data_IF_725250701719
#
_entry.id   IF_725250701719
#
_cell.length_a   1.000
_cell.length_b   1.000
_cell.length_c   1.000
_cell.angle_alpha   90.00
_cell.angle_beta   90.00
_cell.angle_gamma   90.00
#
_symmetry.space_group_name_H-M   'P 1'
#
loop_
_entity.id
_entity.type
_entity.pdbx_description
1 polymer ?
#
# COMPACT_ATOMS: atom_id res chain seq x y z
N UNK A 1 22.60 -23.93 49.56
CA UNK A 1 21.91 -22.99 48.91
C UNK A 1 21.78 -23.01 47.12
N UNK A 2 20.62 -23.36 47.53
CA UNK A 2 19.84 -23.82 45.78
C UNK A 2 19.66 -22.17 45.13
N UNK A 3 20.35 -22.27 44.19
CA UNK A 3 20.50 -20.88 43.12
C UNK A 3 19.38 -21.21 42.35
N UNK A 4 18.44 -21.18 42.86
CA UNK A 4 17.52 -21.31 41.85
C UNK A 4 17.43 -20.73 40.67
N UNK A 5 17.90 -20.29 39.33
CA UNK A 5 17.83 -20.01 38.19
C UNK A 5 16.36 -19.35 37.57
N UNK A 6 16.18 -18.15 38.28
CA UNK A 6 14.62 -17.45 37.66
C UNK A 6 14.70 -17.23 36.35
N UNK A 7 14.41 -18.71 36.05
CA UNK A 7 13.84 -18.62 34.23
C UNK A 7 12.76 -19.24 33.85
N UNK A 8 12.42 -18.91 33.30
CA UNK A 8 11.35 -19.80 32.54
C UNK A 8 11.52 -20.17 30.95
N UNK A 9 10.56 -20.48 30.46
CA UNK A 9 10.78 -21.16 29.00
C UNK A 9 9.66 -21.47 28.24
N UNK A 10 9.58 -20.63 27.26
CA UNK A 10 8.04 -20.39 26.25
C UNK A 10 8.77 -21.13 25.37
N UNK A 11 7.96 -22.00 24.53
CA UNK A 11 7.74 -22.57 23.22
C UNK A 11 7.31 -21.41 21.84
N UNK A 12 8.19 -21.30 21.02
CA UNK A 12 7.48 -20.03 20.06
C UNK A 12 7.94 -20.49 18.81
N UNK A 13 7.04 -20.28 17.91
CA UNK A 13 7.38 -20.64 16.40
C UNK A 13 8.67 -21.15 15.69
N UNK A 14 9.86 -20.43 16.39
CA UNK A 14 11.14 -20.38 15.86
C UNK A 14 11.83 -21.34 17.02
N UNK A 15 11.14 -22.08 17.95
CA UNK A 15 11.56 -23.14 19.01
C UNK A 15 11.41 -22.45 20.68
N UNK A 16 12.02 -23.16 21.14
CA UNK A 16 11.88 -23.20 22.77
C UNK A 16 13.12 -21.86 23.45
N UNK A 17 12.42 -20.75 23.92
CA UNK A 17 13.53 -19.57 24.65
C UNK A 17 13.47 -19.53 25.96
N UNK A 18 14.45 -19.44 26.23
CA UNK A 18 14.44 -19.65 27.98
C UNK A 18 14.82 -17.76 27.98
N UNK A 19 13.66 -17.74 29.03
CA UNK A 19 13.60 -15.72 30.02
C UNK A 19 13.86 -16.26 31.17
N UNK A 20 15.20 -15.22 31.47
CA UNK A 20 15.49 -14.66 33.07
C UNK A 20 14.77 -13.85 33.78
N UNK A 21 14.21 -13.92 34.62
CA UNK A 21 13.44 -12.97 35.39
C UNK A 21 13.96 -11.86 35.81
N UNK A 22 15.52 -11.83 35.98
CA UNK A 22 15.83 -10.57 36.89
C UNK A 22 15.28 -9.40 36.63
N UNK A 23 15.43 -8.93 35.21
CA UNK A 23 15.49 -7.51 35.33
C UNK A 23 14.11 -7.47 34.67
N UNK A 24 13.25 -8.43 34.65
CA UNK A 24 11.64 -8.54 34.00
C UNK A 24 10.89 -7.22 34.35
N UNK A 25 10.48 -7.10 35.86
CA UNK A 25 9.86 -5.99 36.98
C UNK A 25 10.57 -4.54 36.54
N UNK A 26 11.97 -4.58 36.79
CA UNK A 26 12.07 -3.12 36.74
C UNK A 26 12.29 -2.50 35.46
N UNK A 27 12.23 -3.34 33.98
CA UNK A 27 12.43 -2.76 33.15
C UNK A 27 10.96 -2.46 32.24
N UNK A 28 9.52 -3.59 33.07
CA UNK A 28 8.73 -3.60 32.76
C UNK A 28 7.68 -2.29 33.90
N UNK A 29 8.13 -1.89 34.64
CA UNK A 29 7.81 -0.72 35.73
C UNK A 29 8.17 0.41 34.58
N UNK A 30 9.50 0.35 34.02
CA UNK A 30 9.61 1.85 33.13
C UNK A 30 9.86 3.04 34.23
N UNK A 31 10.25 2.68 35.63
CA UNK A 31 10.06 3.27 36.25
C UNK A 31 10.66 5.11 36.14
N UNK A 32 10.28 6.35 36.45
CA UNK A 32 10.97 7.53 35.86
C UNK A 32 11.03 8.16 37.48
N UNK A 33 11.47 8.69 38.00
CA UNK A 33 11.29 9.82 39.16
C UNK A 33 10.72 11.17 38.88
N UNK A 34 10.02 10.98 39.84
CA UNK A 34 9.07 12.33 39.62
C UNK A 34 9.23 13.89 39.60
N UNK A 35 10.44 13.48 40.19
CA UNK A 35 11.48 14.59 40.59
C UNK A 35 12.10 15.15 39.28
N UNK A 36 11.96 14.62 38.43
CA UNK A 36 13.64 14.39 37.31
C UNK A 36 11.90 15.00 36.25
N UNK A 37 11.05 14.38 35.84
CA UNK A 37 10.08 14.98 35.01
C UNK A 37 9.40 16.24 35.49
N UNK A 38 9.38 16.47 36.63
CA UNK A 38 8.71 17.93 36.86
C UNK A 38 10.30 18.96 37.04
N UNK A 39 11.90 18.62 36.77
CA UNK A 39 13.00 19.29 36.28
C UNK A 39 12.72 19.77 34.42
N UNK A 40 12.13 18.30 33.91
CA UNK A 40 12.58 19.03 32.37
C UNK A 40 10.62 19.02 32.19
N UNK A 41 9.86 19.52 33.03
CA UNK A 41 8.81 20.30 32.58
C UNK A 41 9.17 22.11 32.66
N UNK A 42 10.15 22.02 33.82
CA UNK A 42 10.69 23.63 34.29
C UNK A 42 11.98 23.99 32.76
N UNK A 43 12.49 22.93 32.36
CA UNK A 43 13.48 23.50 31.20
C UNK A 43 12.98 24.68 30.54
N UNK A 44 14.10 25.38 30.23
CA UNK A 44 14.58 26.80 28.97
C UNK A 44 14.10 26.73 27.76
N UNK A 45 13.96 25.08 27.52
CA UNK A 45 13.90 24.40 26.26
C UNK A 45 12.54 23.87 26.19
N UNK A 46 11.91 24.78 24.80
CA UNK A 46 10.45 24.69 24.50
C UNK A 46 10.17 23.20 23.97
N UNK A 47 11.43 22.41 23.39
CA UNK A 47 10.83 21.18 22.76
C UNK A 47 10.76 19.83 24.21
N UNK A 48 11.84 20.04 25.39
CA UNK A 48 12.26 19.33 26.15
C UNK A 48 10.87 19.56 27.44
N UNK A 49 10.06 20.89 27.24
CA UNK A 49 9.06 21.20 27.89
C UNK A 49 7.52 20.76 27.32
N UNK A 50 7.59 20.53 25.81
CA UNK A 50 6.53 19.93 25.13
C UNK A 50 6.44 18.34 25.16
N UNK A 51 7.64 17.39 24.99
CA UNK A 51 7.57 16.31 25.31
C UNK A 51 7.67 15.59 26.83
N UNK A 52 7.50 16.92 28.61
CA UNK A 52 6.95 16.29 29.13
C UNK A 52 5.88 16.83 30.03
N UNK A 53 5.16 17.37 29.09
CA UNK A 53 4.48 18.01 29.19
C UNK A 53 2.48 17.81 28.90
N UNK A 54 2.87 17.38 27.64
CA UNK A 54 1.59 16.49 27.01
C UNK A 54 1.32 15.00 27.06
N UNK A 55 0.05 14.61 27.01
CA UNK A 55 -0.28 13.62 27.38
C UNK A 55 0.00 12.43 26.53
N UNK A 56 -0.18 11.00 27.45
CA UNK A 56 0.23 9.75 26.25
C UNK A 56 -1.11 9.14 25.82
N UNK A 57 -1.05 8.62 24.66
CA UNK A 57 -2.36 8.16 23.81
C UNK A 57 -2.11 6.99 24.50
N UNK A 58 -3.46 5.78 24.39
CA UNK A 58 -3.52 4.54 24.68
C UNK A 58 -2.12 3.48 24.10
N UNK A 59 -1.33 3.53 23.15
CA UNK A 59 -0.48 3.50 22.48
C UNK A 59 1.03 3.93 22.84
N UNK A 60 0.83 4.59 23.62
CA UNK A 60 1.56 5.43 24.89
C UNK A 60 2.88 6.75 23.73
N UNK A 61 2.10 6.59 22.54
CA UNK A 61 2.56 8.14 21.66
C UNK A 61 2.18 9.54 22.06
N UNK A 62 3.34 10.38 22.40
CA UNK A 62 2.81 11.80 22.53
C UNK A 62 1.90 12.26 21.90
N UNK A 63 0.34 12.82 22.74
CA UNK A 63 -0.46 13.65 22.36
C UNK A 63 -0.13 15.07 22.42
N UNK A 64 0.35 15.41 20.70
CA UNK A 64 0.62 16.95 20.36
C UNK A 64 -0.70 17.79 20.43
N UNK A 65 -0.78 18.68 21.41
CA UNK A 65 -2.29 19.48 21.24
C UNK A 65 -1.32 20.79 20.57
N UNK A 66 -1.73 20.64 18.97
CA UNK A 66 -1.28 21.66 18.36
C UNK A 66 -2.84 22.87 19.06
N UNK A 67 -2.38 23.98 18.90
CA UNK A 67 -2.97 25.11 20.33
C UNK A 67 -3.86 25.14 18.64
N UNK A 68 -4.70 24.30 18.16
CA UNK A 68 -6.31 24.45 17.33
C UNK A 68 -7.34 25.20 18.16
N UNK A 69 -7.35 26.94 18.29
CA UNK A 69 -8.21 27.36 18.27
C UNK A 69 -9.60 26.76 19.19
N UNK A 70 -9.61 26.96 20.42
CA UNK A 70 -11.21 25.99 20.59
C UNK A 70 -11.96 27.66 20.38
N UNK A 71 -12.95 26.94 19.73
CA UNK A 71 -13.73 27.67 19.24
C UNK A 71 -14.44 29.02 19.94
N UNK A 72 -14.08 30.02 19.84
CA UNK A 72 -14.56 31.45 19.98
C UNK A 72 -15.79 31.43 20.38
N UNK A 73 -16.80 31.15 21.50
CA UNK A 73 -18.38 31.32 21.81
C UNK A 73 -18.88 32.81 21.55
N UNK A 74 -19.03 33.26 20.24
CA UNK A 74 -19.48 34.86 20.40
C UNK A 74 -21.32 34.60 21.38
N UNK A 75 -20.22 34.66 22.49
CA UNK A 75 -21.85 35.18 23.48
C UNK A 75 -21.54 36.45 24.58
N UNK A 76 -21.63 37.48 24.28
CA UNK A 76 -21.73 38.68 25.24
C UNK A 76 -22.78 38.10 26.60
N UNK A 77 -22.68 37.86 27.86
CA UNK A 77 -23.08 38.17 29.14
C UNK A 77 -22.79 38.01 30.17
N UNK A 78 -22.31 39.61 30.87
CA UNK A 78 -22.15 39.96 31.68
C UNK A 78 -21.08 38.96 33.09
N UNK A 79 -20.46 39.30 33.58
CA UNK A 79 -19.19 39.26 34.93
C UNK A 79 -20.11 39.31 36.61
N UNK A 80 -20.33 38.53 37.16
CA UNK A 80 -19.15 38.65 38.20
C UNK A 80 -19.57 37.07 39.14
N UNK A 81 -19.65 36.19 38.65
CA UNK A 81 -20.02 35.12 39.58
C UNK A 81 -19.25 33.60 39.21
N UNK A 82 -18.39 33.88 37.94
CA UNK A 82 -17.82 32.99 36.99
C UNK A 82 -16.48 32.49 37.91
N UNK A 83 -16.27 33.56 38.24
CA UNK A 83 -14.35 33.23 38.16
C UNK A 83 -14.26 32.56 39.71
N UNK A 84 -15.09 32.02 40.49
CA UNK A 84 -14.62 31.60 42.06
C UNK A 84 -15.50 30.42 42.08
N UNK A 85 -16.09 30.17 41.25
CA UNK A 85 -16.21 28.15 41.10
C UNK A 85 -15.46 27.58 40.04
N UNK A 86 -14.69 28.49 39.36
CA UNK A 86 -14.12 27.76 38.44
C UNK A 86 -12.45 27.26 38.81
N UNK A 87 -12.23 27.59 40.24
CA UNK A 87 -10.97 26.98 40.66
C UNK A 87 -11.48 25.73 41.29
N UNK A 88 -12.28 25.41 41.79
CA UNK A 88 -12.60 23.94 42.52
C UNK A 88 -13.42 22.79 41.54
N UNK A 89 -13.51 23.12 40.63
CA UNK A 89 -14.21 22.19 39.65
C UNK A 89 -13.81 22.09 38.01
N UNK A 90 -12.34 21.69 37.78
CA UNK A 90 -11.98 20.88 36.68
C UNK A 90 -10.91 19.65 37.41
N UNK A 91 -11.77 19.02 38.34
CA UNK A 91 -10.96 17.54 38.80
C UNK A 91 -11.20 16.63 37.35
N UNK A 92 -12.14 16.59 36.68
CA UNK A 92 -11.63 15.55 35.59
C UNK A 92 -12.32 16.31 34.06
N UNK A 93 -10.99 16.79 33.59
CA UNK A 93 -10.91 17.34 31.76
C UNK A 93 -12.08 16.08 31.19
N UNK A 94 -12.92 16.06 30.58
CA UNK A 94 -14.14 15.09 30.11
C UNK A 94 -13.57 14.81 28.67
N UNK A 95 -12.24 15.30 27.75
CA UNK A 95 -12.00 15.39 27.20
C UNK A 95 -10.75 14.12 26.68
N UNK A 96 -10.29 14.35 27.76
CA UNK A 96 -9.27 12.80 27.97
C UNK A 96 -9.59 11.37 27.94
N UNK A 97 -10.47 11.23 27.73
CA UNK A 97 -10.95 9.67 26.85
C UNK A 97 -10.12 8.93 25.85
N UNK A 98 -9.23 8.50 26.67
CA UNK A 98 -7.98 7.87 26.03
C UNK A 98 -6.54 7.87 26.18
N UNK A 99 -6.74 9.01 26.52
CA UNK A 99 -5.01 10.13 27.14
C UNK A 99 -5.36 9.71 28.69
N UNK A 100 -3.41 9.29 28.61
CA UNK A 100 -2.62 8.69 29.84
C UNK A 100 -1.66 10.03 30.56
N UNK A 101 -1.32 9.87 31.63
CA UNK A 101 -0.30 10.62 32.45
C UNK A 101 0.32 10.31 32.50
N UNK A 102 2.09 11.32 31.93
CA UNK A 102 2.89 11.13 31.87
C UNK A 102 3.65 10.28 33.91
N UNK A 103 2.84 10.95 34.42
CA UNK A 103 3.37 10.36 36.34
C UNK A 103 2.26 10.15 36.74
N UNK A 104 1.05 9.58 36.06
CA UNK A 104 -0.15 9.54 37.37
C UNK A 104 -0.49 8.15 36.79
N UNK A 105 -0.87 7.15 37.70
CA UNK A 105 -1.19 5.74 37.18
C UNK A 105 -0.52 5.18 35.41
N UNK A 106 1.08 5.34 35.92
CA UNK A 106 1.65 4.94 34.80
C UNK A 106 1.25 3.85 33.96
N UNK A 107 1.58 3.46 32.42
CA UNK A 107 1.02 2.19 32.34
C UNK A 107 2.85 1.13 32.73
N UNK A 108 2.53 -0.09 32.54
CA UNK A 108 3.19 -1.16 32.17
C UNK A 108 4.09 -0.53 31.02
N UNK A 109 5.24 -1.04 30.56
CA UNK A 109 6.32 -0.98 29.00
C UNK A 109 5.59 -2.35 28.28
N UNK A 110 4.88 -3.38 28.61
CA UNK A 110 4.11 -4.32 28.34
C UNK A 110 2.70 -4.20 28.25
N UNK A 111 1.90 -3.14 28.57
CA UNK A 111 0.93 -2.81 28.79
C UNK A 111 0.50 -1.47 27.55
N UNK A 112 1.37 -0.90 27.01
CA UNK A 112 1.77 0.05 26.14
C UNK A 112 1.81 -0.52 24.78
N UNK A 113 2.92 -1.76 24.86
CA UNK A 113 3.32 -2.47 23.92
C UNK A 113 2.23 -3.35 23.28
N UNK A 114 1.33 -3.95 24.39
CA UNK A 114 0.24 -4.83 23.51
C UNK A 114 -0.84 -3.73 23.02
N UNK A 115 -0.63 -2.44 23.68
CA UNK A 115 -1.79 -1.65 23.15
C UNK A 115 -1.40 -1.25 21.41
N UNK A 116 -0.07 -1.12 21.53
CA UNK A 116 0.42 -0.49 20.37
C UNK A 116 0.57 -1.85 19.18
N UNK A 117 0.79 -2.84 19.56
CA UNK A 117 0.70 -3.87 18.56
C UNK A 117 -0.68 -4.40 18.11
N UNK A 118 -1.88 -4.30 18.97
CA UNK A 118 -3.15 -4.59 18.80
C UNK A 118 -3.99 -3.72 17.56
N UNK A 119 -3.17 -2.16 17.72
CA UNK A 119 -3.94 -0.98 16.87
C UNK A 119 -2.87 -1.35 15.76
N UNK A 120 -1.69 -1.64 15.30
CA UNK A 120 -1.37 -1.88 14.56
C UNK A 120 -1.78 -3.11 13.36
N UNK A 121 -2.41 -4.39 14.51
CA UNK A 121 -2.82 -5.58 14.02
C UNK A 121 -4.17 -4.97 13.38
N UNK A 122 -4.88 -3.97 13.67
CA UNK A 122 -6.24 -3.77 13.46
C UNK A 122 -5.87 -3.19 12.07
N UNK A 123 -4.66 -1.60 12.31
CA UNK A 123 -4.87 -1.63 11.02
C UNK A 123 -4.44 -2.00 9.86
N UNK A 124 -3.74 -3.26 9.90
CA UNK A 124 -3.20 -4.48 9.53
C UNK A 124 -4.38 -5.30 8.17
N UNK A 125 -5.35 -5.05 9.35
CA UNK A 125 -6.65 -5.81 9.13
C UNK A 125 -7.70 -5.50 8.10
N UNK A 126 -7.65 -3.96 8.66
CA UNK A 126 -8.33 -3.34 7.86
C UNK A 126 -7.90 -2.52 6.45
N UNK A 127 -7.79 -3.12 5.72
CA UNK A 127 -6.96 -2.44 4.08
C UNK A 127 -7.85 -1.00 4.18
N UNK A 128 -6.88 -0.22 3.69
CA UNK A 128 -7.01 1.55 3.38
C UNK A 128 -8.63 1.68 3.53
N UNK A 129 -8.98 0.94 2.86
CA UNK A 129 -10.71 1.66 2.24
C UNK A 129 -11.90 1.16 2.70
N UNK A 130 -11.68 0.36 4.03
CA UNK A 130 -13.15 -0.28 4.97
C UNK A 130 -13.55 -1.26 4.53
N UNK A 131 -13.17 -1.82 2.75
CA UNK A 131 -13.58 -3.01 2.84
C UNK A 131 -12.17 -4.17 3.01
N UNK A 132 -13.05 -5.63 3.81
CA UNK A 132 -12.27 -6.63 3.94
C UNK A 132 -12.17 -7.77 2.40
N UNK A 133 -11.45 -6.66 1.51
CA UNK A 133 -11.07 -7.41 0.15
C UNK A 133 -9.75 -7.94 0.28
N UNK A 134 -9.68 -9.49 0.49
CA UNK A 134 -8.27 -9.89 0.55
C UNK A 134 -7.48 -9.61 -0.99
N UNK A 135 -6.61 -7.96 -0.56
CA UNK A 135 -5.90 -7.58 -1.33
C UNK A 135 -4.47 -6.79 -1.41
N UNK A 136 -4.74 -6.18 0.26
CA UNK A 136 -3.98 -5.29 0.91
C UNK A 136 -2.48 -5.94 1.42
N UNK A 137 -2.48 -6.95 2.12
CA UNK A 137 -1.26 -7.45 2.34
C UNK A 137 -0.23 -8.48 1.79
N UNK A 138 0.78 -7.66 1.75
CA UNK A 138 1.98 -8.47 0.91
C UNK A 138 2.99 -9.06 2.02
N UNK A 139 2.81 -10.38 1.99
CA UNK A 139 4.18 -10.98 3.06
C UNK A 139 5.54 -11.27 2.04
N UNK A 140 6.61 -10.44 2.65
CA UNK A 140 7.98 -10.47 2.59
C UNK A 140 8.67 -11.18 3.97
N UNK A 141 9.29 -12.74 3.69
CA UNK A 141 9.78 -13.45 4.23
C UNK A 141 11.33 -13.27 4.02
N UNK A 142 12.54 -12.87 5.00
CA UNK A 142 13.31 -12.47 5.02
C UNK A 142 13.85 -13.95 5.43
N UNK A 143 15.39 -14.39 5.11
CA UNK A 143 15.77 -15.57 5.57
C UNK A 143 16.90 -15.30 5.53
N UNK A 144 17.65 -15.60 6.92
CA UNK A 144 19.30 -15.37 7.08
C UNK A 144 20.04 -16.36 6.27
N UNK A 145 20.62 -16.51 5.60
CA UNK A 145 21.71 -16.85 4.83
C UNK A 145 22.79 -18.12 5.65
N UNK A 146 23.51 -16.98 6.49
CA UNK A 146 24.33 -16.93 7.27
C UNK A 146 24.10 -16.70 9.14
N UNK A 147 24.65 -17.35 9.97
CA UNK A 147 24.68 -16.31 11.07
C UNK A 147 25.80 -15.61 11.63
N UNK A 148 27.38 -15.81 10.71
CA UNK A 148 28.71 -15.10 10.76
C UNK A 148 28.64 -13.95 10.31
N UNK A 149 27.49 -13.67 9.31
CA UNK A 149 27.67 -12.68 8.77
C UNK A 149 28.36 -12.48 7.38
N UNK A 150 29.16 -13.80 6.61
CA UNK A 150 30.09 -13.58 5.49
C UNK A 150 29.06 -13.57 4.25
N UNK A 151 29.31 -12.33 3.62
CA UNK A 151 28.76 -12.73 2.25
C UNK A 151 29.25 -13.26 1.26
N UNK A 152 28.13 -14.21 0.69
CA UNK A 152 28.16 -15.74 -0.01
C UNK A 152 27.67 -16.41 1.47
N UNK A 153 28.20 -16.41 2.80
CA UNK A 153 27.99 -17.66 3.35
C UNK A 153 26.28 -17.95 3.35
N UNK A 154 26.04 -19.19 3.20
CA UNK A 154 25.37 -20.54 3.49
C UNK A 154 25.12 -21.59 4.47
N UNK A 155 24.45 -21.67 5.46
CA UNK A 155 24.41 -22.72 6.11
C UNK A 155 22.78 -23.06 6.16
N UNK A 156 22.71 -24.53 5.39
CA UNK A 156 21.79 -25.22 4.78
C UNK A 156 20.73 -25.41 5.98
N UNK A 157 21.44 -25.84 7.26
CA UNK A 157 20.72 -26.64 8.58
C UNK A 157 20.15 -25.07 8.96
N UNK A 158 20.43 -23.56 9.11
CA UNK A 158 19.85 -22.61 9.49
C UNK A 158 18.58 -22.00 8.98
N UNK A 159 18.77 -22.17 7.23
CA UNK A 159 18.05 -21.60 6.42
C UNK A 159 17.24 -23.15 6.76
N UNK A 160 16.83 -23.81 6.45
CA UNK A 160 16.08 -25.11 6.98
C UNK A 160 14.72 -25.12 7.96
N UNK A 161 15.51 -24.69 9.13
CA UNK A 161 14.81 -24.26 10.31
C UNK A 161 14.01 -22.95 10.29
N UNK A 162 14.60 -22.09 9.32
CA UNK A 162 13.98 -20.82 9.16
C UNK A 162 12.81 -21.42 8.41
N UNK A 163 12.77 -22.03 7.30
CA UNK A 163 11.91 -22.28 6.24
C UNK A 163 10.71 -22.81 6.75
N UNK A 164 11.13 -23.75 7.67
CA UNK A 164 10.13 -24.64 9.06
C UNK A 164 9.07 -23.82 9.88
N UNK A 165 10.05 -22.85 9.91
CA UNK A 165 9.31 -22.35 11.35
C UNK A 165 8.74 -20.40 10.82
N UNK A 166 8.86 -20.05 9.59
CA UNK A 166 8.00 -19.37 8.83
C UNK A 166 7.04 -19.95 8.10
N UNK A 167 6.89 -21.10 7.84
CA UNK A 167 5.55 -22.17 6.88
C UNK A 167 6.21 -22.02 5.54
N UNK A 168 7.03 -21.69 5.29
CA UNK A 168 7.28 -21.40 3.63
C UNK A 168 7.02 -22.39 2.58
N UNK A 169 7.41 -23.80 3.29
CA UNK A 169 6.74 -24.47 2.36
C UNK A 169 5.50 -24.94 2.66
N UNK A 170 4.89 -24.81 3.81
CA UNK A 170 3.32 -25.40 4.05
C UNK A 170 2.64 -24.08 3.48
N UNK A 171 2.66 -22.70 3.73
CA UNK A 171 1.77 -21.80 2.96
C UNK A 171 2.20 -21.65 1.23
N UNK A 172 3.13 -22.26 0.38
CA UNK A 172 3.30 -22.43 -1.04
C UNK A 172 2.55 -23.64 -1.66
N UNK A 173 2.18 -24.65 -0.23
CA UNK A 173 1.45 -25.76 -0.36
C UNK A 173 -0.01 -25.42 -0.62
N UNK A 174 -0.43 -24.79 0.56
CA UNK A 174 -1.36 -23.87 0.62
C UNK A 174 -2.12 -23.53 -0.34
N UNK A 175 -1.29 -22.33 -0.86
CA UNK A 175 -1.43 -21.88 -1.94
C UNK A 175 -1.88 -22.74 -3.35
N UNK A 176 -1.30 -23.80 -3.22
CA UNK A 176 -1.02 -24.42 -4.76
C UNK A 176 -2.22 -25.06 -5.08
N UNK A 177 -2.70 -25.96 -3.75
CA UNK A 177 -4.27 -26.74 -3.59
C UNK A 177 -5.07 -26.01 -3.34
N UNK A 178 -5.08 -24.05 -2.81
CA UNK A 178 -5.99 -23.82 -2.50
C UNK A 178 -6.32 -22.53 -3.49
N UNK A 179 -7.83 -21.31 -3.37
CA UNK A 179 -7.82 -20.76 -3.91
C UNK A 179 -7.65 -19.68 -3.49
N UNK A 180 -5.95 -19.07 -3.84
CA UNK A 180 -5.46 -17.88 -3.27
C UNK A 180 -5.89 -16.68 -4.01
N UNK A 181 -6.81 -16.53 -5.00
CA UNK A 181 -7.50 -15.37 -5.31
C UNK A 181 -8.78 -15.21 -5.47
N UNK A 182 -9.27 -14.08 -4.96
CA UNK A 182 -10.96 -14.44 -4.39
C UNK A 182 -11.59 -13.07 -4.91
N UNK A 183 -12.25 -12.50 -5.63
CA UNK A 183 -13.05 -11.34 -6.28
C UNK A 183 -14.24 -11.48 -6.17
N UNK A 184 -15.06 -10.26 -5.42
CA UNK A 184 -16.68 -10.27 -5.55
C UNK A 184 -16.89 -10.12 -7.47
N UNK A 185 -18.19 -10.28 -7.38
CA UNK A 185 -18.72 -10.38 -8.95
C UNK A 185 -18.55 -8.94 -9.26
N UNK A 186 -19.11 -8.41 -8.95
CA UNK A 186 -19.15 -6.82 -9.49
C UNK A 186 -17.90 -6.56 -9.74
N UNK A 187 -16.71 -6.27 -8.96
CA UNK A 187 -15.50 -6.24 -9.04
C UNK A 187 -14.37 -7.05 -10.04
N UNK A 188 -14.86 -8.40 -10.55
CA UNK A 188 -14.52 -9.29 -11.42
C UNK A 188 -15.07 -8.99 -12.49
N UNK A 189 -16.33 -8.56 -12.74
CA UNK A 189 -17.00 -8.17 -14.07
C UNK A 189 -16.59 -6.94 -14.61
N UNK A 190 -16.23 -5.89 -13.97
CA UNK A 190 -15.79 -4.29 -13.72
C UNK A 190 -14.17 -4.58 -14.47
N UNK A 191 -13.67 -5.32 -13.77
CA UNK A 191 -12.16 -5.83 -14.24
C UNK A 191 -12.06 -6.32 -15.29
N UNK A 192 -12.34 -7.42 -15.84
CA UNK A 192 -12.23 -8.35 -16.73
C UNK A 192 -13.51 -8.84 -17.82
N UNK A 193 -14.79 -8.01 -18.20
CA UNK A 193 -15.75 -8.04 -18.65
C UNK A 193 -15.02 -8.09 -20.60
N UNK A 194 -14.23 -6.78 -20.99
CA UNK A 194 -13.60 -6.64 -22.03
C UNK A 194 -12.92 -7.77 -22.66
N UNK A 195 -12.42 -8.51 -21.59
CA UNK A 195 -11.47 -9.62 -22.54
C UNK A 195 -12.28 -11.05 -22.95
N UNK A 196 -13.36 -10.80 -22.35
CA UNK A 196 -14.35 -12.24 -23.14
C UNK A 196 -15.82 -11.65 -23.59
N UNK A 197 -15.86 -10.11 -23.54
CA UNK A 197 -17.10 -9.94 -24.15
C UNK A 197 -17.15 -8.73 -24.85
N UNK A 198 -18.17 -8.74 -25.98
CA UNK A 198 -18.16 -7.79 -26.83
C UNK A 198 -18.17 -6.27 -26.37
N UNK A 199 -18.26 -5.14 -26.77
CA UNK A 199 -18.84 -4.00 -26.03
C UNK A 199 -19.88 -3.42 -26.50
N UNK A 200 -21.10 -3.91 -26.98
CA UNK A 200 -22.41 -3.84 -27.00
C UNK A 200 -22.68 -5.24 -26.15
N UNK A 201 -22.40 -5.97 -25.84
CA UNK A 201 -22.66 -6.49 -24.82
C UNK A 201 -23.29 -6.42 -23.41
N UNK A 202 -24.45 -6.55 -23.56
CA UNK A 202 -25.23 -5.58 -21.60
C UNK A 202 -24.58 -6.85 -20.90
N UNK A 203 -24.06 -6.59 -19.73
CA UNK A 203 -22.96 -7.64 -19.34
C UNK A 203 -23.41 -7.20 -17.39
N UNK A 204 -24.60 -7.97 -16.84
CA UNK A 204 -25.12 -7.78 -15.93
C UNK A 204 -24.28 -8.51 -14.75
N UNK A 205 -24.29 -7.86 -13.62
CA UNK A 205 -23.39 -8.45 -12.47
C UNK A 205 -24.36 -9.78 -11.79
N UNK A 206 -23.74 -10.79 -12.41
CA UNK A 206 -24.39 -12.20 -12.14
C UNK A 206 -23.49 -13.25 -11.79
N UNK A 207 -23.93 -14.40 -11.04
CA UNK A 207 -23.01 -15.77 -10.98
C UNK A 207 -22.82 -16.16 -12.22
N UNK A 208 -23.40 -16.32 -13.00
CA UNK A 208 -23.99 -17.17 -14.73
C UNK A 208 -22.92 -16.01 -15.46
N UNK A 209 -23.03 -14.67 -15.41
CA UNK A 209 -21.61 -13.81 -16.15
C UNK A 209 -20.50 -14.38 -16.10
N UNK A 210 -20.37 -14.02 -14.54
CA UNK A 210 -18.48 -14.49 -13.96
C UNK A 210 -18.51 -15.86 -14.73
N UNK A 211 -19.18 -16.86 -14.49
CA UNK A 211 -19.22 -18.16 -15.21
C UNK A 211 -18.62 -18.07 -16.79
N UNK A 212 -19.14 -17.61 -17.08
CA UNK A 212 -19.55 -17.46 -18.84
C UNK A 212 -17.93 -16.73 -19.02
N UNK A 213 -17.68 -15.78 -18.50
CA UNK A 213 -16.32 -14.74 -19.00
C UNK A 213 -15.26 -16.20 -18.73
N UNK A 214 -15.47 -16.59 -17.61
CA UNK A 214 -14.58 -17.84 -17.46
C UNK A 214 -14.18 -18.99 -18.38
N UNK A 215 -15.50 -19.52 -18.78
CA UNK A 215 -15.52 -20.44 -19.91
C UNK A 215 -15.36 -20.07 -21.45
N UNK A 216 -15.81 -18.31 -21.39
CA UNK A 216 -14.89 -17.97 -22.91
C UNK A 216 -13.86 -18.17 -22.79
N UNK A 217 -13.09 -17.40 -21.73
CA UNK A 217 -11.77 -17.77 -21.70
C UNK A 217 -10.86 -19.05 -21.89
N UNK A 218 -11.92 -20.32 -21.92
CA UNK A 218 -11.32 -21.58 -21.75
C UNK A 218 -10.13 -21.98 -20.11
N UNK A 219 -10.56 -21.08 -19.35
CA UNK A 219 -9.87 -21.30 -18.03
C UNK A 219 -10.64 -22.57 -17.40
N UNK A 220 -9.35 -23.20 -17.07
CA UNK A 220 -9.78 -24.12 -15.78
C UNK A 220 -9.33 -23.83 -14.35
N UNK A 221 -10.00 -24.90 -12.93
CA UNK A 221 -9.63 -24.95 -11.83
C UNK A 221 -9.87 -23.52 -11.17
N UNK A 222 -11.20 -23.48 -11.64
CA UNK A 222 -11.78 -21.89 -11.04
C UNK A 222 -12.79 -22.66 -9.81
N UNK A 223 -13.48 -21.73 -8.85
CA UNK A 223 -14.53 -21.96 -8.36
C UNK A 223 -15.43 -20.68 -8.37
N UNK A 224 -16.93 -20.71 -8.53
CA UNK A 224 -17.81 -19.92 -8.09
C UNK A 224 -18.90 -19.96 -7.25
N UNK A 225 -18.26 -19.31 -5.94
CA UNK A 225 -18.86 -19.16 -4.52
C UNK A 225 -20.02 -18.63 -4.99
N UNK A 226 -20.79 -18.24 -3.39
CA UNK A 226 -22.01 -17.18 -3.42
C UNK A 226 -21.83 -15.77 -3.84
N UNK A 227 -20.73 -14.90 -3.30
CA UNK A 227 -20.45 -13.91 -4.07
C UNK A 227 -19.11 -13.52 -4.57
N UNK A 228 -18.28 -14.26 -4.94
CA UNK A 228 -17.12 -14.12 -4.85
C UNK A 228 -16.51 -15.42 -6.31
N UNK A 229 -15.64 -15.05 -6.79
CA UNK A 229 -14.95 -16.16 -7.88
C UNK A 229 -13.70 -16.04 -6.70
N UNK A 230 -13.39 -17.92 -7.11
CA UNK A 230 -12.19 -17.95 -6.16
C UNK A 230 -11.55 -18.64 -7.94
N UNK A 231 -10.10 -17.76 -7.74
CA UNK A 231 -8.84 -18.11 -8.63
C UNK A 231 -7.35 -18.57 -7.82
N UNK A 232 -7.08 -20.20 -8.74
CA UNK A 232 -5.30 -20.19 -8.48
C UNK A 232 -4.98 -19.10 -8.94
N UNK A 233 -3.66 -19.55 -8.32
CA UNK A 233 -2.59 -18.14 -8.71
C UNK A 233 -2.39 -18.23 -10.44
N UNK A 234 -2.74 -19.19 -11.10
CA UNK A 234 -2.00 -19.30 -12.58
C UNK A 234 -3.37 -18.68 -13.26
N UNK A 235 -4.54 -18.54 -12.89
CA UNK A 235 -5.23 -18.06 -13.58
C UNK A 235 -5.49 -16.35 -13.05
N UNK A 236 -4.88 -16.14 -12.29
CA UNK A 236 -4.52 -14.28 -12.10
C UNK A 236 -3.57 -14.01 -12.93
N UNK A 237 -2.65 -14.50 -13.46
CA UNK A 237 -1.70 -14.53 -14.00
C UNK A 237 -1.90 -14.43 -15.13
N UNK A 238 -2.82 -15.13 -15.63
CA UNK A 238 -3.12 -15.58 -16.98
C UNK A 238 -4.18 -14.20 -17.27
N UNK A 239 -5.15 -13.73 -16.80
CA UNK A 239 -5.97 -12.42 -16.82
C UNK A 239 -4.64 -12.01 -16.45
N UNK A 240 -4.11 -11.51 -16.05
CA UNK A 240 -2.99 -10.38 -16.07
C UNK A 240 -2.48 -10.14 -17.21
N UNK A 241 -1.68 -11.42 -17.69
CA UNK A 241 -1.51 -11.10 -18.93
C UNK A 241 -1.90 -10.71 -20.16
N UNK A 242 -3.45 -11.49 -20.05
CA UNK A 242 -3.86 -11.46 -21.27
C UNK A 242 -4.34 -9.46 -21.32
N UNK A 243 -4.81 -9.16 -20.17
CA UNK A 243 -5.28 -7.47 -19.85
C UNK A 243 -3.92 -6.88 -20.60
N UNK A 244 -3.21 -6.88 -19.87
CA UNK A 244 -1.79 -6.23 -20.68
C UNK A 244 -1.31 -6.47 -22.12
N UNK A 245 -2.47 -7.54 -22.75
CA UNK A 245 -2.06 -7.48 -23.81
C UNK A 245 -2.78 -6.86 -24.55
N UNK A 246 -4.04 -6.59 -24.22
CA UNK A 246 -5.53 -5.83 -25.02
C UNK A 246 -4.85 -4.64 -24.12
N UNK A 247 -4.59 -3.89 -23.56
CA UNK A 247 -3.78 -2.33 -22.89
C UNK A 247 -3.02 -1.96 -23.96
N UNK A 248 -2.07 -3.04 -24.52
CA UNK A 248 -1.10 -2.66 -25.67
C UNK A 248 -1.83 -1.89 -26.86
N UNK A 249 -2.91 -3.03 -27.07
CA UNK A 249 -3.41 -2.62 -28.69
C UNK A 249 -4.19 -1.65 -28.47
N UNK A 250 -4.79 -1.29 -27.30
CA UNK A 250 -5.03 0.16 -26.66
C UNK A 250 -4.81 1.27 -27.00
N UNK A 251 -3.64 0.73 -26.38
CA UNK A 251 -2.14 2.24 -26.42
C UNK A 251 -2.22 2.43 -27.73
N UNK A 252 -1.65 1.41 -29.01
CA UNK A 252 -1.49 1.61 -30.51
C UNK A 252 -2.50 2.52 -30.78
N UNK A 253 -3.72 1.93 -30.53
CA UNK A 253 -4.82 2.93 -31.37
C UNK A 253 -4.73 4.51 -30.96
N UNK A 254 -4.83 4.53 -29.22
CA UNK A 254 -4.42 5.98 -29.15
C UNK A 254 -3.45 6.75 -29.37
N UNK A 255 -2.00 5.78 -29.71
CA UNK A 255 -0.77 6.84 -30.88
C UNK A 255 -1.51 7.13 -31.77
N UNK A 256 -1.86 5.87 -32.75
CA UNK A 256 -2.49 6.35 -34.07
C UNK A 256 -3.44 7.89 -33.97
N UNK A 257 -4.95 7.51 -33.32
CA UNK A 257 -5.26 8.34 -33.10
C UNK A 257 -4.72 9.89 -33.12
N UNK A 258 -4.21 9.87 -32.13
CA UNK A 258 -3.34 11.56 -31.43
C UNK A 258 -2.41 11.76 -32.72
N UNK A 259 -1.74 11.19 -33.38
CA UNK A 259 -1.12 11.30 -34.49
C UNK A 259 -2.32 11.58 -35.73
N UNK A 260 -3.29 10.95 -35.91
CA UNK A 260 -3.85 11.78 -36.65
C UNK A 260 -4.83 12.88 -36.50
N UNK A 261 -5.15 13.10 -35.43
CA UNK A 261 -5.34 14.32 -34.88
C UNK A 261 -4.61 15.31 -35.36
N UNK A 262 -3.40 15.17 -34.77
CA UNK A 262 -2.25 16.23 -34.77
C UNK A 262 -1.97 16.66 -36.06
N UNK A 263 -2.10 15.76 -37.02
CA UNK A 263 -1.54 16.19 -38.37
C UNK A 263 -3.08 17.17 -38.88
N UNK A 264 -4.24 16.26 -38.54
CA UNK A 264 -5.29 17.07 -39.21
C UNK A 264 -5.17 18.46 -38.44
N UNK A 265 -4.69 18.57 -37.26
CA UNK A 265 -5.21 20.00 -36.71
C UNK A 265 -4.08 21.09 -37.62
N UNK A 266 -2.70 20.28 -37.33
CA UNK A 266 -1.85 21.26 -38.41
C UNK A 266 -2.30 21.27 -39.75
N UNK A 267 -2.64 20.41 -40.90
CA UNK A 267 -3.18 21.15 -41.98
C UNK A 267 -4.35 22.05 -42.22
N UNK A 268 -5.34 21.88 -40.66
CA UNK A 268 -6.23 23.24 -40.46
C UNK A 268 -5.54 24.23 -40.26
N UNK A 269 -4.48 24.55 -38.98
CA UNK A 269 -4.09 25.67 -39.30
C UNK A 269 -2.72 26.70 -39.71
N UNK A 270 -2.70 25.39 -41.42
CA UNK A 270 -1.60 25.65 -42.65
C UNK A 270 -2.47 26.38 -43.44
N UNK A 271 -4.15 25.78 -43.58
CA UNK A 271 -4.70 26.40 -44.70
C UNK A 271 -4.94 27.82 -44.16
N UNK A 272 -5.73 28.30 -43.00
CA UNK A 272 -6.37 29.24 -42.11
C UNK A 272 -5.34 30.30 -42.31
N UNK A 273 -3.73 30.01 -41.81
CA UNK A 273 -2.27 30.63 -42.24
C UNK A 273 -2.14 31.29 -44.14
N UNK A 274 -2.37 29.89 -44.73
CA UNK A 274 -2.46 30.62 -46.24
C UNK A 274 -3.70 31.50 -46.99
N UNK A 275 -5.12 31.46 -45.82
CA UNK A 275 -5.84 32.12 -46.27
C UNK A 275 -5.65 33.86 -45.55
N UNK A 276 -5.17 33.83 -44.76
CA UNK A 276 -4.78 35.49 -43.68
C UNK A 276 -3.99 36.13 -44.37
N UNK A 277 -2.59 34.96 -45.40
CA UNK A 277 -1.99 35.54 -46.05
C UNK A 277 -2.17 36.53 -47.75
N UNK A 278 -3.18 35.82 -47.82
CA UNK A 278 -4.27 36.06 -49.08
C UNK A 278 -5.26 37.23 -48.93
N UNK A 279 -5.62 37.38 -47.43
CA UNK A 279 -6.05 38.71 -47.60
C UNK A 279 -5.90 39.56 -47.29
N UNK A 280 -4.06 39.88 -47.04
CA UNK A 280 -3.39 40.88 -46.71
C UNK A 280 -3.23 41.57 -48.11
N UNK A 281 -3.21 40.83 -49.01
CA UNK A 281 -2.63 40.98 -50.39
C UNK A 281 -3.84 41.84 -51.27
N UNK A 282 -5.03 42.36 -50.60
CA UNK A 282 -5.55 43.01 -51.63
C UNK A 282 -6.51 43.88 -51.39
N UNK A 283 -5.93 44.99 -50.21
CA UNK A 283 -6.33 46.30 -49.48
C UNK A 283 -5.42 47.17 -49.46
N UNK A 284 -4.83 47.23 -51.14
CA UNK A 284 -4.77 48.76 -51.37
C UNK A 284 -4.84 49.24 -52.28
N UNK A 285 -5.28 50.67 -52.39
CA UNK A 285 -4.89 51.91 -53.29
C UNK A 285 -4.78 52.82 -53.03
N UNK A 286 -3.58 53.42 -53.33
CA UNK A 286 -2.93 54.45 -52.53
C UNK A 286 -3.64 55.96 -53.62
N UNK A 287 -3.25 57.26 -52.66
CA UNK A 287 -2.40 58.03 -53.03
C UNK A 287 -2.61 59.20 -51.92
N UNK A 288 -0.98 60.07 -51.80
CA UNK A 288 -0.94 60.99 -51.14
C UNK A 288 -0.74 62.03 -51.88
N UNK A 289 -0.29 63.47 -51.50
CA UNK A 289 0.34 64.01 -50.13
C UNK A 289 -0.19 65.29 -48.97
N UNK A 290 0.36 65.67 -48.37
CA UNK A 290 0.50 66.43 -47.52
C UNK A 290 -0.33 67.39 -46.14
N UNK A 291 0.57 67.49 -45.49
CA UNK A 291 0.04 68.46 -44.66
C UNK A 291 0.36 68.39 -42.77
N UNK A 292 1.96 68.33 -42.64
CA UNK A 292 1.91 68.99 -40.88
C UNK A 292 1.51 68.08 -39.99
N UNK A 293 2.89 68.03 -39.00
CA UNK A 293 2.65 68.29 -37.28
C UNK A 293 2.01 67.66 -36.38
N UNK A 294 2.67 66.69 -35.66
CA UNK A 294 2.34 66.88 -34.13
C UNK A 294 2.75 65.05 -33.36
N UNK A 295 3.80 65.23 -32.49
CA UNK A 295 4.33 64.89 -32.10
C UNK A 295 3.11 63.38 -31.47
N UNK A 296 4.15 62.27 -31.05
CA UNK A 296 4.17 61.67 -29.35
C UNK A 296 3.22 60.61 -29.05
N UNK A 297 4.27 59.25 -29.12
CA UNK A 297 4.31 58.33 -28.30
C UNK A 297 3.63 56.84 -28.22
N UNK A 298 4.90 56.04 -28.44
CA UNK A 298 5.39 54.78 -27.52
C UNK A 298 4.18 53.61 -27.52
N UNK A 299 4.43 52.71 -28.24
CA UNK A 299 4.90 51.73 -27.39
C UNK A 299 5.49 50.32 -28.49
N UNK A 300 6.68 50.28 -28.50
CA UNK A 300 7.51 48.75 -28.91
C UNK A 300 7.23 47.69 -27.82
N UNK A 301 6.79 46.41 -28.36
CA UNK A 301 7.32 45.00 -27.79
C UNK A 301 7.01 43.94 -28.45
N UNK A 302 7.97 42.79 -28.91
CA UNK A 302 8.61 42.70 -29.80
C UNK A 302 8.26 41.21 -30.14
N UNK A 303 9.14 40.84 -31.37
CA UNK A 303 9.10 39.81 -32.32
C UNK A 303 9.75 38.76 -31.38
N UNK A 304 9.25 37.64 -31.35
CA UNK A 304 9.66 36.40 -30.60
C UNK A 304 9.60 35.45 -31.24
N UNK A 305 10.88 35.39 -31.97
CA UNK A 305 11.57 33.98 -32.73
C UNK A 305 11.32 32.74 -31.83
N UNK A 306 10.78 31.99 -32.45
CA UNK A 306 10.62 30.48 -31.92
C UNK A 306 11.91 29.75 -31.77
N UNK A 307 12.46 30.12 -30.62
CA UNK A 307 13.85 28.71 -30.28
C UNK A 307 13.43 27.60 -30.68
N UNK A 308 14.61 26.83 -31.66
CA UNK A 308 14.77 25.76 -31.70
C UNK A 308 14.97 24.97 -30.49
N UNK A 309 14.29 24.46 -29.88
CA UNK A 309 14.75 23.15 -28.80
C UNK A 309 15.13 21.94 -29.54
N UNK A 310 16.31 21.70 -29.26
CA UNK A 310 16.30 20.18 -29.98
C UNK A 310 16.25 19.06 -28.84
N UNK A 311 14.80 18.74 -29.55
CA UNK A 311 15.18 17.58 -28.97
C UNK A 311 15.68 15.92 -29.20
N UNK A 312 17.17 15.97 -28.84
CA UNK A 312 17.67 15.35 -29.11
C UNK A 312 17.48 13.85 -29.61
N UNK A 313 18.61 13.24 -30.62
CA UNK A 313 18.66 12.33 -31.18
C UNK A 313 18.38 11.07 -30.38
N UNK A 314 17.88 10.60 -30.49
CA UNK A 314 17.36 9.09 -30.08
C UNK A 314 18.61 8.40 -30.60
N UNK A 315 19.68 8.15 -29.99
CA UNK A 315 20.73 7.25 -30.58
C UNK A 315 20.38 5.62 -29.52
N UNK A 316 20.25 4.82 -30.88
CA UNK A 316 19.69 3.71 -31.15
C UNK A 316 20.99 2.83 -30.88
N UNK A 317 21.28 2.64 -29.41
CA UNK A 317 22.70 1.62 -28.92
C UNK A 317 22.20 0.50 -27.75
N UNK A 318 22.57 -0.25 -28.27
CA UNK A 318 22.74 -1.65 -27.53
C UNK A 318 22.28 -1.35 -26.13
N UNK A 319 21.48 -3.15 -25.78
CA UNK A 319 22.34 -4.12 -24.82
C UNK A 319 23.11 -4.38 -23.75
N UNK A 320 21.36 -4.09 -22.82
CA UNK A 320 21.68 -4.91 -21.56
C UNK A 320 21.44 -6.58 -21.61
N UNK A 321 23.27 -6.67 -21.42
CA UNK A 321 23.61 -8.30 -21.28
C UNK A 321 22.03 -8.59 -20.30
N UNK A 322 21.30 -9.33 -20.63
CA UNK A 322 20.67 -10.36 -19.77
C UNK A 322 21.45 -11.88 -19.95
N UNK A 323 22.17 -11.93 -17.97
CA UNK A 323 22.64 -13.04 -17.66
C UNK A 323 22.13 -14.27 -18.25
N UNK A 324 22.46 -14.60 -19.15
CA UNK A 324 21.47 -16.30 -19.59
C UNK A 324 22.60 -17.08 -19.38
N UNK A 325 22.06 -17.30 -18.11
CA UNK A 325 23.03 -19.05 -17.81
C UNK A 325 22.54 -19.79 -19.02
N UNK A 326 23.67 -20.13 -19.93
CA UNK A 326 23.75 -21.34 -20.77
C UNK A 326 23.46 -22.54 -19.82
N UNK A 327 22.24 -23.04 -19.46
CA UNK A 327 22.13 -24.39 -19.82
C UNK A 327 22.31 -25.54 -21.04
N UNK A 328 23.29 -25.99 -20.70
CA UNK A 328 24.02 -26.88 -21.63
C UNK A 328 23.32 -28.17 -21.73
N UNK A 329 22.63 -28.77 -22.78
CA UNK A 329 22.10 -30.13 -22.44
C UNK A 329 22.80 -31.13 -21.61
N UNK A 330 22.69 -31.64 -21.01
CA UNK A 330 22.69 -32.97 -20.99
C UNK A 330 22.53 -33.63 -19.15
N UNK A 331 21.14 -33.91 -18.95
CA UNK A 331 20.88 -35.09 -18.35
C UNK A 331 19.37 -35.57 -18.15
N UNK A 332 19.02 -36.79 -19.00
CA UNK A 332 17.74 -37.48 -18.87
C UNK A 332 17.68 -37.92 -17.62
N UNK A 333 16.42 -37.67 -16.97
CA UNK A 333 16.36 -39.04 -15.62
C UNK A 333 14.80 -38.68 -15.62
N UNK A 334 14.97 -39.80 -16.32
CA UNK A 334 13.33 -40.64 -16.44
C UNK A 334 13.67 -41.65 -14.73
N UNK A 335 13.03 -40.82 -14.38
CA UNK A 335 12.68 -41.77 -13.60
C UNK A 335 10.88 -42.39 -13.40
N UNK A 336 11.06 -43.73 -14.19
CA UNK A 336 10.13 -44.51 -13.50
C UNK A 336 10.08 -45.11 -12.61
N UNK A 337 8.54 -44.94 -11.81
CA UNK A 337 8.14 -45.40 -10.31
C UNK A 337 7.14 -46.22 -10.75
N UNK A 338 6.69 -47.29 -11.57
CA UNK A 338 6.12 -48.54 -11.45
C UNK A 338 6.32 -49.36 -9.80
N UNK A 339 4.96 -49.90 -9.73
CA UNK A 339 5.38 -50.52 -7.78
C UNK A 339 4.50 -49.79 -7.14
N UNK A 340 3.32 -49.74 -6.47
CA UNK A 340 2.38 -50.58 -6.41
C UNK A 340 2.59 -51.87 -4.78
N UNK A 341 1.67 -50.57 -4.25
CA UNK A 341 1.35 -51.98 -3.15
C UNK A 341 0.04 -51.04 -2.46
N UNK A 342 -0.80 -51.73 -2.33
CA UNK A 342 -2.34 -51.96 -1.59
C UNK A 342 -2.20 -51.85 0.08
N UNK A 343 -2.78 -51.19 0.02
CA UNK A 343 -3.73 -51.22 1.61
C UNK A 343 -5.39 -50.89 1.39
N UNK A 344 -6.07 -51.48 1.48
CA UNK A 344 -7.76 -51.59 1.54
C UNK A 344 -7.47 -51.05 3.29
N UNK A 345 -8.30 -49.81 3.69
CA UNK A 345 -8.65 -49.96 5.21
C UNK A 345 -10.02 -50.07 5.20
N UNK A 346 -10.72 -50.72 6.07
CA UNK A 346 -12.49 -50.70 6.21
C UNK A 346 -13.02 -49.23 6.85
N UNK A 347 -14.02 -49.39 6.28
CA UNK A 347 -15.20 -48.77 7.10
C UNK A 347 -15.39 -49.53 8.22
N UNK A 348 -15.54 -48.36 9.92
CA UNK A 348 -15.84 -49.02 10.99
C UNK A 348 -16.70 -47.73 11.33
N UNK A 349 -17.98 -47.84 11.60
CA UNK A 349 -18.66 -46.83 12.24
C UNK A 349 -18.61 -46.52 14.06
N UNK A 350 -18.40 -45.53 13.85
CA UNK A 350 -19.31 -45.61 15.51
C UNK A 350 -19.57 -44.16 15.86
N UNK A 351 -21.27 -43.97 16.18
CA UNK A 351 -21.79 -42.79 16.55
C UNK A 351 -22.15 -42.98 18.00
N UNK A 352 -21.63 -42.19 18.92
CA UNK A 352 -21.64 -41.72 20.35
C UNK A 352 -22.89 -40.53 20.62
N UNK A 353 -24.17 -41.32 20.77
CA UNK A 353 -24.76 -39.73 21.40
C UNK A 353 -24.67 -40.04 22.97
N UNK A 354 -24.50 -38.88 23.44
CA UNK A 354 -24.85 -38.18 24.82
C UNK A 354 -25.18 -37.16 25.17
N UNK A 355 -25.87 -36.93 26.33
CA UNK A 355 -27.26 -36.56 26.45
C UNK A 355 -26.59 -34.79 26.65
#
# INVERSE_FOLDING_TARGET
KMSSSKEFSVAHYTGKIAYDLQDIPSKNRDFLPPEMIETMRLSNDNVLKLLFTNQLSKSGNLTIHSDQSAPVATGKKKRWGQALVAEKSRRFNTSSRGEYSQTRRMRTASATFRAASLELLRNLAIGQDGCVTMGGTHFVRCIRADLTGHPHGFQPEVVRQQLRALAVIDTARARQKGYSHRVGFAEFIRRYKFLAFDFDENVEVTKDNCRLLLVRLKMEGWVIGKSKVFLKYYNEEFLSRLYETQVKKIVKVQCMMRAFLAKRNFKGKMKARQSSLKHKSVDEPGDEPAGASGNNDEIEEPINEPVVEEEGEFEDDETIDGYAVEGNDNETAIINDDEGENEEVEEGAEVEEEE
#
